data_IF_304293188216
#
_entry.id   IF_304293188216
#
_cell.length_a   1.000
_cell.length_b   1.000
_cell.length_c   1.000
_cell.angle_alpha   90.00
_cell.angle_beta   90.00
_cell.angle_gamma   90.00
#
_symmetry.space_group_name_H-M   'P 1'
#
loop_
_entity.id
_entity.type
_entity.pdbx_description
1 polymer ?
#
# COMPACT_ATOMS: atom_id res chain seq x y z
N UNK A 1 -6.70 -6.43 13.05
CA UNK A 1 -5.46 -7.33 12.32
C UNK A 1 -5.34 -8.08 14.40
N UNK A 2 -4.85 -7.27 15.27
CA UNK A 2 -4.68 -7.61 16.48
C UNK A 2 -5.45 -9.30 17.09
N UNK A 3 -6.71 -8.98 16.98
CA UNK A 3 -7.84 -10.65 17.09
C UNK A 3 -8.03 -11.06 15.81
N UNK A 4 -6.93 -10.92 14.86
CA UNK A 4 -7.50 -12.25 13.74
C UNK A 4 -6.82 -13.17 14.27
N UNK A 5 -7.24 -14.29 13.53
CA UNK A 5 -6.59 -15.70 13.08
C UNK A 5 -5.02 -15.06 12.90
N UNK A 6 -4.35 -16.07 13.59
CA UNK A 6 -2.76 -16.06 13.02
C UNK A 6 -2.36 -16.27 11.30
N UNK A 7 -2.89 -16.91 10.65
CA UNK A 7 -3.36 -17.03 9.02
C UNK A 7 -3.51 -15.52 8.53
N UNK A 8 -4.03 -14.85 8.87
CA UNK A 8 -4.07 -13.29 8.60
C UNK A 8 -2.76 -12.43 8.90
N UNK A 9 -2.13 -12.91 9.65
CA UNK A 9 -1.07 -12.10 9.86
C UNK A 9 0.01 -12.45 9.33
N UNK A 10 0.23 -13.48 8.26
CA UNK A 10 1.46 -13.57 7.29
C UNK A 10 1.18 -12.56 6.09
N UNK A 11 1.95 -12.13 5.78
CA UNK A 11 2.40 -11.41 4.31
C UNK A 11 1.95 -12.28 2.95
N UNK A 12 1.70 -13.48 3.20
CA UNK A 12 1.54 -14.01 1.75
C UNK A 12 0.17 -14.07 2.04
N UNK A 13 -0.63 -14.40 2.63
CA UNK A 13 -1.96 -14.51 2.98
C UNK A 13 -2.99 -13.08 2.15
N UNK A 14 -2.16 -11.85 2.05
CA UNK A 14 -2.59 -10.69 1.43
C UNK A 14 -2.04 -11.03 0.03
N UNK A 15 -1.10 -11.67 -0.38
CA UNK A 15 -0.68 -11.68 -1.70
C UNK A 15 -1.70 -11.84 -2.73
N UNK A 16 -3.10 -12.57 -2.88
CA UNK A 16 -4.12 -12.35 -3.02
C UNK A 16 -4.77 -11.40 -3.41
N UNK A 17 -4.68 -10.60 -2.65
CA UNK A 17 -5.34 -8.95 -2.09
C UNK A 17 -4.46 -7.97 -3.20
N UNK A 18 -2.77 -7.96 -3.45
CA UNK A 18 -2.20 -7.60 -3.52
C UNK A 18 -2.49 -7.80 -5.89
N UNK A 19 -2.64 -8.88 -6.17
CA UNK A 19 -3.02 -9.31 -7.53
C UNK A 19 -4.49 -8.84 -8.09
N UNK A 20 -5.24 -8.76 -7.22
CA UNK A 20 -6.43 -8.31 -7.56
C UNK A 20 -6.33 -6.26 -7.83
N UNK A 21 -5.43 -6.16 -7.07
CA UNK A 21 -5.19 -4.89 -6.72
C UNK A 21 -4.03 -4.26 -7.99
N UNK A 22 -3.79 -5.57 -8.24
CA UNK A 22 -2.67 -4.60 -10.10
C UNK A 22 -3.31 -4.31 -10.49
N UNK A 23 -4.66 -5.80 -11.06
CA UNK A 23 -5.28 -5.60 -11.92
C UNK A 23 -6.33 -4.54 -12.16
N UNK A 24 -6.56 -3.65 -11.02
CA UNK A 24 -7.70 -2.73 -10.93
C UNK A 24 -7.01 -1.78 -11.72
N UNK A 25 -5.50 -1.40 -10.84
CA UNK A 25 -4.34 -0.09 -10.89
C UNK A 25 -3.76 -0.12 -12.36
N UNK A 26 -4.19 -1.08 -13.40
CA UNK A 26 -3.65 -1.38 -14.49
C UNK A 26 -4.80 -0.80 -15.07
N UNK A 27 -6.09 -1.26 -14.69
CA UNK A 27 -7.44 -0.95 -16.01
C UNK A 27 -7.92 0.84 -15.49
N UNK A 28 -7.74 1.18 -14.01
CA UNK A 28 -7.93 2.57 -13.78
C UNK A 28 -6.89 3.07 -14.75
N UNK A 29 -5.62 2.88 -14.57
CA UNK A 29 -4.46 3.78 -15.43
C UNK A 29 -4.46 3.72 -16.77
N UNK A 30 -4.98 2.52 -17.30
CA UNK A 30 -5.48 2.47 -19.37
C UNK A 30 -6.49 3.06 -19.23
N UNK A 31 -7.33 3.56 -18.25
CA UNK A 31 -8.98 4.28 -19.07
C UNK A 31 -7.80 6.15 -18.40
N UNK A 32 -7.45 6.08 -17.48
CA UNK A 32 -6.57 7.66 -17.41
C UNK A 32 -6.20 8.52 -18.54
N UNK A 33 -6.46 9.05 -19.21
CA UNK A 33 -5.45 10.23 -20.24
C UNK A 33 -4.33 10.41 -19.54
N UNK A 34 -3.06 10.37 -19.63
CA UNK A 34 -1.50 10.89 -19.51
C UNK A 34 -1.48 11.44 -18.27
N UNK A 35 -2.30 12.78 -18.31
CA UNK A 35 -1.91 14.18 -17.61
C UNK A 35 -3.18 13.97 -16.32
N UNK A 36 -3.78 12.45 -16.14
CA UNK A 36 -4.84 12.42 -15.08
C UNK A 36 -4.31 11.70 -14.20
N UNK A 37 -3.05 10.74 -14.54
CA UNK A 37 -2.91 9.52 -13.73
C UNK A 37 -2.97 10.35 -11.80
N UNK A 38 -2.45 10.94 -11.62
CA UNK A 38 -3.01 11.75 -10.10
C UNK A 38 -4.06 11.97 -9.56
N UNK A 39 -5.04 12.35 -10.85
CA UNK A 39 -6.15 12.76 -9.81
C UNK A 39 -7.34 11.25 -9.91
N UNK A 40 -6.66 10.36 -10.70
CA UNK A 40 -7.40 8.94 -10.94
C UNK A 40 -6.98 7.84 -9.28
N UNK A 41 -5.41 8.40 -9.30
CA UNK A 41 -5.02 7.88 -7.65
C UNK A 41 -5.47 8.38 -6.81
N UNK A 42 -5.57 9.97 -6.81
CA UNK A 42 -6.21 10.60 -5.28
C UNK A 42 -7.62 9.68 -4.69
N UNK A 43 -8.02 9.01 -5.58
CA UNK A 43 -9.97 8.68 -5.15
C UNK A 43 -9.69 6.87 -5.61
N UNK A 44 -8.81 6.55 -6.14
CA UNK A 44 -8.56 5.42 -6.17
C UNK A 44 -8.26 4.38 -4.46
N UNK A 45 -8.54 2.93 -4.45
CA UNK A 45 -8.79 2.32 -3.52
C UNK A 45 -7.13 1.89 -3.30
N UNK A 46 -6.61 1.80 -2.22
CA UNK A 46 -5.64 1.47 -2.02
C UNK A 46 -5.10 0.05 -1.29
N UNK A 47 -6.06 -0.58 -1.34
CA UNK A 47 -5.76 -1.38 -0.21
C UNK A 47 -5.70 -2.93 -1.41
N UNK A 48 -4.21 -3.44 -1.08
CA UNK A 48 -3.30 -4.72 -1.75
C UNK A 48 -2.35 -3.34 -2.49
N UNK A 49 -2.11 -2.21 -2.44
CA UNK A 49 -1.22 -1.76 -2.97
C UNK A 49 0.15 -2.00 -2.43
N UNK A 50 1.37 -2.35 -2.49
CA UNK A 50 2.23 -2.56 -2.18
C UNK A 50 3.29 -0.64 -1.82
N UNK A 51 3.52 -0.76 -0.64
CA UNK A 51 3.73 1.03 -0.32
C UNK A 51 5.28 0.71 0.12
N UNK A 52 5.88 1.82 -0.09
CA UNK A 52 7.45 2.18 0.31
C UNK A 52 7.24 3.54 0.80
N UNK A 53 7.65 3.54 2.41
CA UNK A 53 7.90 4.73 3.29
C UNK A 53 9.71 5.18 2.50
N UNK A 54 8.90 6.38 1.84
CA UNK A 54 10.68 7.05 1.15
C UNK A 54 10.59 7.96 2.26
N UNK A 55 10.00 8.79 2.69
CA UNK A 55 10.64 9.90 3.85
C UNK A 55 9.22 9.88 5.04
N UNK A 56 9.69 10.05 6.09
CA UNK A 56 8.31 9.89 7.62
C UNK A 56 9.53 10.51 8.76
N UNK A 57 8.88 11.55 8.89
CA UNK A 57 9.33 11.76 10.76
C UNK A 57 9.76 11.13 11.59
N UNK A 58 9.27 9.85 11.69
CA UNK A 58 9.85 8.63 12.10
C UNK A 58 10.82 7.92 11.39
N UNK A 59 12.20 8.36 11.60
CA UNK A 59 13.32 7.74 11.23
C UNK A 59 13.03 6.08 11.06
N UNK A 60 12.71 5.29 11.98
CA UNK A 60 12.22 4.11 11.87
C UNK A 60 11.25 3.34 11.24
N UNK A 61 10.83 4.11 10.68
CA UNK A 61 10.13 3.81 9.50
C UNK A 61 10.21 4.04 7.89
N UNK A 62 11.07 4.60 8.30
CA UNK A 62 11.89 5.04 6.45
C UNK A 62 12.06 3.54 6.19
N UNK A 63 11.95 3.17 5.11
CA UNK A 63 12.63 2.07 3.79
C UNK A 63 11.41 0.97 4.10
N UNK A 64 10.29 0.78 5.17
CA UNK A 64 9.12 0.01 5.04
C UNK A 64 8.99 -0.30 3.92
N UNK A 65 8.57 -1.68 3.34
CA UNK A 65 7.81 -1.91 2.36
C UNK A 65 6.75 -2.86 2.69
N UNK A 66 6.01 -2.64 2.49
CA UNK A 66 4.55 -3.69 2.79
C UNK A 66 3.00 -3.79 1.80
N UNK A 67 2.56 -4.32 2.25
CA UNK A 67 1.00 -4.20 1.48
C UNK A 67 0.06 -3.62 2.45
N UNK A 68 -0.42 -2.34 2.09
CA UNK A 68 -1.78 -1.63 2.48
C UNK A 68 -2.94 -2.75 2.44
N UNK A 69 -3.16 -2.63 4.10
CA UNK A 69 -4.27 -3.31 4.24
C UNK A 69 -5.33 -2.72 5.21
N UNK A 70 -4.65 -1.77 5.69
CA UNK A 70 -6.07 -0.75 5.97
C UNK A 70 -5.39 0.36 6.16
N UNK A 71 -6.79 1.70 5.50
CA UNK A 71 -6.55 2.70 5.30
C UNK A 71 -7.12 3.39 6.73
N UNK A 72 -6.32 4.72 7.20
CA UNK A 72 -7.51 5.20 8.22
C UNK A 72 -7.37 6.86 7.97
N UNK A 73 -8.47 7.77 8.22
CA UNK A 73 -7.94 9.52 8.13
C UNK A 73 -6.37 9.70 8.21
N UNK A 74 -5.82 9.21 9.44
CA UNK A 74 -4.68 9.81 9.64
C UNK A 74 -3.41 8.81 9.41
N UNK A 75 -3.26 6.91 9.09
CA UNK A 75 -2.68 6.69 9.21
C UNK A 75 -2.98 5.36 7.71
N UNK A 76 -1.38 4.74 7.44
CA UNK A 76 -1.84 3.82 6.52
C UNK A 76 -1.04 2.67 7.87
N UNK A 77 -1.88 1.26 7.70
CA UNK A 77 -1.39 -0.11 7.87
C UNK A 77 -0.86 -0.82 6.92
N UNK A 78 0.52 -1.36 6.97
CA UNK A 78 0.99 -2.15 6.21
C UNK A 78 1.13 -3.51 6.96
N UNK A 79 1.01 -4.40 6.08
CA UNK A 79 1.55 -5.89 6.52
C UNK A 79 3.20 -5.87 5.16
N UNK A 80 4.54 -6.39 6.87
CA UNK A 80 5.77 -6.24 6.05
C UNK A 80 6.31 -7.67 5.76
N UNK A 81 7.02 -8.14 4.99
CA UNK A 81 7.64 -9.49 4.57
C UNK A 81 8.12 -10.19 5.91
N UNK A 82 8.36 -9.60 7.14
CA UNK A 82 9.00 -10.05 8.06
C UNK A 82 7.16 -10.55 9.11
N UNK A 83 6.10 -10.54 8.32
CA UNK A 83 4.83 -10.81 8.86
C UNK A 83 4.49 -9.74 10.04
N UNK A 84 4.97 -8.45 10.13
CA UNK A 84 4.76 -7.58 10.80
C UNK A 84 3.78 -6.34 10.04
N UNK A 85 2.73 -6.23 11.00
CA UNK A 85 2.22 -5.47 10.78
C UNK A 85 2.33 -4.00 11.17
N UNK A 86 2.43 -2.82 10.54
CA UNK A 86 3.19 -1.42 10.80
C UNK A 86 1.88 -0.32 10.51
N UNK A 87 1.91 0.36 11.59
CA UNK A 87 1.06 1.65 11.23
C UNK A 87 2.16 2.99 11.09
N UNK A 88 1.74 2.77 10.24
CA UNK A 88 2.34 4.53 9.50
C UNK A 88 1.78 5.55 9.23
N UNK A 89 2.20 6.88 9.74
CA UNK A 89 1.23 8.23 9.95
C UNK A 89 1.51 8.85 8.15
N UNK A 90 0.18 9.39 7.84
CA UNK A 90 0.25 9.98 6.25
C UNK A 90 1.28 11.52 6.80
N UNK A 91 0.97 12.46 8.06
CA UNK A 91 1.55 13.25 8.57
C UNK A 91 2.99 13.45 8.04
N UNK A 92 3.13 14.49 7.44
CA UNK A 92 4.96 14.49 7.26
C UNK A 92 5.83 13.21 6.78
N UNK A 93 4.86 12.00 5.94
CA UNK A 93 5.05 10.85 5.35
C UNK A 93 5.23 11.30 3.84
N UNK A 94 6.52 10.62 3.12
CA UNK A 94 6.48 10.76 1.87
C UNK A 94 5.99 8.59 1.56
N UNK A 95 5.19 8.51 0.51
CA UNK A 95 4.88 6.85 0.37
C UNK A 95 5.25 6.59 -1.18
N UNK A 96 5.50 5.51 -1.67
CA UNK A 96 6.21 5.45 -3.29
C UNK A 96 5.32 4.27 -3.09
N UNK A 97 4.04 4.81 -4.06
CA UNK A 97 3.24 3.47 -4.50
C UNK A 97 3.55 2.63 -6.33
N UNK A 98 3.87 1.24 -6.38
CA UNK A 98 4.36 1.03 -7.83
C UNK A 98 3.06 0.18 -8.30
N UNK A 99 2.41 1.30 -9.13
CA UNK A 99 1.11 0.33 -9.96
C UNK A 99 1.62 -0.42 -11.42
N UNK A 100 3.01 -0.70 -11.81
CA UNK A 100 3.61 -1.52 -12.87
C UNK A 100 4.12 -2.16 -12.37
N UNK A 101 4.77 -3.88 -13.68
CA UNK A 101 5.98 -3.82 -12.86
C UNK A 101 7.25 -2.93 -13.60
N UNK A 102 8.13 -3.40 -12.36
CA UNK A 102 9.16 -2.40 -12.91
C UNK A 102 10.23 -3.39 -14.19
N UNK A 103 10.13 -2.98 -15.31
CA UNK A 103 11.31 -3.81 -15.97
C UNK A 103 12.37 -2.90 -15.54
#
# INVERSE_FOLDING_TARGET
LLNQPEEYRKYESFMPMHEMWKDYVMQLLKNAGKNQVAQCLLVADLHGAVLRVVECKVDSLIGLVGIMIRETAETFGIITQDNNFRVVPKRNAVFMLQADCWK
#
